data_IF_179861268135
#
_entry.id   IF_179861268135
#
_cell.length_a   1.000
_cell.length_b   1.000
_cell.length_c   1.000
_cell.angle_alpha   90.00
_cell.angle_beta   90.00
_cell.angle_gamma   90.00
#
_symmetry.space_group_name_H-M   'P 1'
#
loop_
_entity.id
_entity.type
_entity.pdbx_description
1 polymer ?
#
# COMPACT_ATOMS: atom_id res chain seq x y z
N UNK A 1 -6.39 17.91 -2.63
CA UNK A 1 -6.58 17.50 -1.49
C UNK A 1 -6.04 16.07 -0.94
N UNK A 2 -5.56 15.61 0.03
CA UNK A 2 -4.74 13.99 0.50
C UNK A 2 -5.35 14.06 1.73
N UNK A 3 -5.60 12.63 2.24
CA UNK A 3 -6.48 12.49 3.08
C UNK A 3 -5.53 11.37 3.45
N UNK A 4 -5.03 11.65 4.83
CA UNK A 4 -3.94 10.17 5.22
C UNK A 4 -4.94 9.75 6.06
N UNK A 5 -5.32 7.70 6.29
CA UNK A 5 -5.52 7.17 7.29
C UNK A 5 -4.71 6.16 7.67
N UNK A 6 -4.67 6.26 9.04
CA UNK A 6 -3.58 4.99 9.77
C UNK A 6 -4.43 4.30 11.00
N UNK A 7 -4.16 3.09 10.80
CA UNK A 7 -5.09 2.02 12.02
C UNK A 7 -4.76 2.91 12.86
N UNK A 8 -5.94 2.81 13.78
CA UNK A 8 -6.37 3.19 14.91
C UNK A 8 -6.00 4.61 15.35
N UNK A 9 -6.23 5.55 14.38
CA UNK A 9 -5.73 7.03 14.78
C UNK A 9 -7.21 7.52 13.71
N UNK A 10 -7.28 9.03 14.24
CA UNK A 10 -7.92 10.00 13.06
C UNK A 10 -7.46 10.42 11.99
N UNK A 11 -8.24 10.20 10.76
CA UNK A 11 -7.56 10.56 9.95
C UNK A 11 -7.40 12.03 10.08
N UNK A 12 -6.22 12.53 8.77
CA UNK A 12 -5.44 13.70 8.79
C UNK A 12 -5.39 14.27 7.46
N UNK A 13 -5.75 15.34 7.43
CA UNK A 13 -5.49 16.30 5.86
C UNK A 13 -3.79 17.01 5.92
N UNK A 14 -3.24 16.28 4.89
CA UNK A 14 -2.35 16.49 4.51
C UNK A 14 -1.30 17.24 3.67
N UNK A 15 -0.95 18.02 3.95
CA UNK A 15 -0.05 18.71 2.58
C UNK A 15 1.57 18.62 2.40
N UNK A 16 2.11 18.15 3.46
CA UNK A 16 3.41 17.47 3.23
C UNK A 16 4.21 15.90 3.28
N UNK A 17 4.57 15.94 2.19
CA UNK A 17 4.97 13.99 2.38
C UNK A 17 5.72 13.80 3.29
N UNK A 18 6.23 14.69 4.17
CA UNK A 18 7.16 13.97 5.34
C UNK A 18 6.63 13.51 6.04
N UNK A 19 5.12 13.23 6.35
CA UNK A 19 3.96 13.09 7.31
C UNK A 19 3.56 11.91 7.01
N UNK A 20 3.66 11.80 6.06
CA UNK A 20 3.23 10.40 5.18
C UNK A 20 4.14 9.63 4.95
N UNK A 21 5.88 10.05 5.02
CA UNK A 21 7.10 8.67 5.25
C UNK A 21 7.23 8.53 6.75
N UNK A 22 6.88 9.70 7.55
CA UNK A 22 7.02 9.08 9.03
C UNK A 22 6.19 8.32 9.60
N UNK A 23 4.43 8.46 8.78
CA UNK A 23 3.26 7.21 9.18
C UNK A 23 3.67 6.01 8.49
N UNK A 24 4.52 5.90 7.33
CA UNK A 24 4.96 4.70 6.88
C UNK A 24 5.71 4.00 7.47
N UNK A 25 6.93 4.70 7.90
CA UNK A 25 7.76 4.01 8.53
C UNK A 25 7.34 3.49 10.18
N UNK A 26 6.34 4.12 10.48
CA UNK A 26 5.85 3.81 12.07
C UNK A 26 4.78 2.26 11.93
N UNK A 27 4.63 2.06 10.54
CA UNK A 27 4.22 0.76 10.54
C UNK A 27 4.70 -0.19 10.78
N UNK A 28 3.94 -1.31 11.50
CA UNK A 28 4.50 -2.88 11.91
C UNK A 28 3.52 -3.68 12.04
N UNK A 29 3.79 -4.89 11.44
CA UNK A 29 3.07 -6.08 10.80
C UNK A 29 2.15 -6.51 11.88
N UNK A 30 2.62 -6.19 13.35
CA UNK A 30 1.83 -7.26 14.43
C UNK A 30 1.62 -6.29 15.41
N UNK A 31 1.50 -4.55 15.35
CA UNK A 31 1.48 -3.81 15.94
C UNK A 31 0.40 -2.87 16.20
N UNK A 32 0.60 -1.87 17.07
CA UNK A 32 -0.77 -1.20 17.03
C UNK A 32 -1.32 -0.08 15.85
N UNK A 33 -0.45 -0.20 14.78
CA UNK A 33 -0.60 0.14 13.23
C UNK A 33 -0.24 -0.79 12.01
N UNK A 34 -1.02 -1.74 11.29
CA UNK A 34 -0.62 -1.84 10.24
C UNK A 34 -1.00 -2.26 8.92
N UNK A 35 -1.53 -1.05 9.33
CA UNK A 35 -2.17 -0.50 7.80
C UNK A 35 -2.01 1.34 7.85
N UNK A 36 -1.87 1.50 6.29
CA UNK A 36 -2.38 3.37 5.81
C UNK A 36 -2.55 2.99 4.63
N UNK A 37 -3.84 4.39 4.45
CA UNK A 37 -4.47 4.51 2.90
C UNK A 37 -3.76 6.18 2.97
N UNK A 38 -3.75 6.77 1.68
CA UNK A 38 -3.83 7.86 1.32
C UNK A 38 -4.67 8.15 0.10
N UNK A 39 -5.62 8.87 0.48
CA UNK A 39 -6.72 9.02 -0.52
C UNK A 39 -7.23 10.69 -1.03
N UNK A 40 -6.80 10.84 -2.52
CA UNK A 40 -7.01 11.69 -3.11
C UNK A 40 -8.67 12.76 -2.99
N UNK A 41 -9.13 13.24 -3.59
CA UNK A 41 -10.15 14.64 -3.41
C UNK A 41 -11.33 13.70 -4.29
N UNK A 42 -10.58 13.17 -5.42
CA UNK A 42 -11.85 12.29 -6.57
C UNK A 42 -11.97 10.76 -5.86
N UNK A 43 -11.35 10.45 -4.73
CA UNK A 43 -11.70 9.05 -4.11
C UNK A 43 -10.90 7.80 -4.50
N UNK A 44 -9.71 8.18 -5.56
CA UNK A 44 -8.36 7.71 -6.08
C UNK A 44 -7.56 7.24 -4.44
N UNK A 45 -7.06 6.13 -4.06
CA UNK A 45 -6.72 6.12 -3.02
C UNK A 45 -5.50 4.89 -3.51
N UNK A 46 -4.30 4.91 -2.14
CA UNK A 46 -3.50 4.19 -2.62
C UNK A 46 -2.98 3.50 -0.96
N UNK A 47 -3.07 2.13 -0.50
CA UNK A 47 -3.01 1.69 0.64
C UNK A 47 -2.12 0.84 0.92
N UNK A 48 -1.55 0.67 2.11
CA UNK A 48 -0.67 -0.69 2.63
C UNK A 48 -1.26 -0.98 3.37
N UNK A 49 -0.86 -2.14 3.75
CA UNK A 49 -0.95 -3.29 4.86
C UNK A 49 0.24 -3.78 5.46
N UNK A 50 0.56 -4.11 6.31
CA UNK A 50 1.74 -5.09 7.22
C UNK A 50 2.99 -3.56 7.49
N UNK A 51 4.49 -4.17 7.52
CA UNK A 51 5.07 -2.77 7.84
C UNK A 51 6.55 -3.40 7.72
N UNK A 52 7.40 -2.58 8.19
CA UNK A 52 9.19 -2.74 7.38
C UNK A 52 9.58 -3.67 5.88
N UNK A 53 9.30 -5.05 6.87
CA UNK A 53 9.75 -5.95 5.65
C UNK A 53 8.78 -6.83 5.04
N UNK A 54 7.35 -6.48 5.31
CA UNK A 54 6.50 -7.53 4.66
C UNK A 54 5.09 -6.49 4.37
N UNK A 55 5.06 -5.62 3.21
CA UNK A 55 4.01 -4.68 3.01
C UNK A 55 3.75 -5.49 1.99
N UNK A 56 2.21 -5.07 1.58
CA UNK A 56 1.61 -5.40 0.52
C UNK A 56 0.89 -3.96 0.02
N UNK A 57 0.87 -3.25 -1.44
CA UNK A 57 0.48 -1.88 -1.48
C UNK A 57 -0.52 -2.45 -2.61
N UNK A 58 -1.38 -1.72 -2.58
CA UNK A 58 -3.18 -1.65 -3.15
C UNK A 58 -3.10 -0.23 -3.55
N UNK A 59 -3.55 -0.26 -4.93
CA UNK A 59 -4.08 1.62 -5.30
C UNK A 59 -5.74 1.24 -6.17
N UNK A 60 -6.53 1.66 -6.43
CA UNK A 60 -7.58 2.09 -6.81
C UNK A 60 -7.88 3.26 -7.50
N UNK A 61 -8.28 3.40 -8.67
CA UNK A 61 -8.66 4.59 -9.66
C UNK A 61 -10.13 4.54 -9.28
N UNK A 62 -10.40 6.13 -9.08
CA UNK A 62 -11.55 6.60 -8.91
C UNK A 62 -12.38 6.01 -10.05
N UNK A 63 -11.91 6.44 -11.10
CA UNK A 63 -12.46 7.26 -12.24
C UNK A 63 -12.73 5.51 -13.08
N UNK A 64 -12.22 4.61 -13.12
CA UNK A 64 -12.52 3.50 -13.93
C UNK A 64 -12.48 2.73 -12.68
N UNK A 65 -12.77 2.69 -11.46
CA UNK A 65 -12.60 1.34 -10.42
C UNK A 65 -11.85 0.14 -10.13
N UNK A 66 -10.68 0.65 -11.02
CA UNK A 66 -9.72 -0.91 -11.12
C UNK A 66 -9.01 -0.26 -9.72
N UNK A 67 -9.15 -1.56 -9.49
CA UNK A 67 -8.54 -1.95 -8.22
C UNK A 67 -6.85 -2.98 -8.87
N UNK A 68 -6.04 -2.67 -8.35
CA UNK A 68 -4.59 -3.35 -8.66
C UNK A 68 -3.68 -3.52 -7.05
N UNK A 69 -2.59 -4.67 -7.09
CA UNK A 69 -1.97 -4.62 -6.35
C UNK A 69 -0.23 -4.37 -7.07
N UNK A 70 0.70 -3.55 -6.32
CA UNK A 70 1.82 -3.75 -6.05
C UNK A 70 2.26 -5.08 -6.24
N UNK A 71 3.38 -5.25 -7.32
CA UNK A 71 4.26 -6.54 -7.39
C UNK A 71 5.72 -6.14 -7.72
N UNK A 72 6.30 -6.79 -7.79
CA UNK A 72 8.01 -6.58 -7.99
C UNK A 72 7.96 -7.68 -9.45
N UNK A 73 8.33 -7.39 -10.94
CA UNK A 73 8.76 -7.62 -11.83
C UNK A 73 9.70 -9.50 -11.48
N UNK A 74 10.78 -9.15 -10.49
CA UNK A 74 11.25 -10.57 -9.99
C UNK A 74 11.15 -10.58 -7.96
N UNK A 75 10.77 -11.43 -7.70
CA UNK A 75 10.50 -11.83 -6.53
C UNK A 75 11.79 -11.50 -5.77
N UNK A 76 11.89 -10.53 -4.65
CA UNK A 76 13.12 -10.49 -3.07
C UNK A 76 12.78 -11.01 -2.22
N UNK A 77 11.97 -11.67 -1.99
CA UNK A 77 11.64 -12.84 -0.65
C UNK A 77 12.81 -14.37 -1.12
N UNK A 78 13.20 -14.92 0.20
CA UNK A 78 13.86 -16.03 0.19
C UNK A 78 12.77 -16.82 0.16
N UNK A 79 11.37 -16.95 -0.21
CA UNK A 79 10.58 -18.37 -0.20
C UNK A 79 9.81 -18.45 -1.15
N UNK A 80 8.98 -19.49 -1.36
CA UNK A 80 8.09 -19.54 -2.75
C UNK A 80 6.98 -19.91 -2.08
N UNK A 81 5.85 -19.72 -2.90
CA UNK A 81 4.57 -19.87 -2.63
C UNK A 81 3.71 -18.65 -1.82
N UNK A 82 2.70 -18.77 -1.96
CA UNK A 82 1.34 -17.84 -1.19
C UNK A 82 1.58 -17.18 0.54
N UNK A 83 1.40 -16.47 1.03
CA UNK A 83 1.36 -15.79 1.94
C UNK A 83 -0.16 -15.74 2.81
N UNK A 84 -0.44 -15.96 3.77
CA UNK A 84 -1.67 -15.41 4.09
C UNK A 84 -0.96 -14.00 5.63
N UNK A 85 -1.11 -12.92 5.21
CA UNK A 85 -1.10 -11.79 5.80
C UNK A 85 -2.11 -11.23 7.04
N UNK A 86 -1.91 -11.01 8.13
CA UNK A 86 -2.95 -10.98 9.15
C UNK A 86 -2.43 -9.50 9.76
N UNK A 87 -3.26 -8.67 9.65
CA UNK A 87 -3.07 -7.11 10.11
C UNK A 87 -4.79 -6.53 10.52
N UNK A 88 -4.85 -5.86 11.11
CA UNK A 88 -6.32 -5.58 11.84
C UNK A 88 -7.03 -5.10 10.88
N UNK A 89 -7.02 -4.60 9.80
CA UNK A 89 -7.39 -4.59 9.12
C UNK A 89 -8.26 -6.31 7.92
N UNK A 90 -7.75 -7.10 8.67
CA UNK A 90 -8.41 -8.41 8.13
C UNK A 90 -6.82 -9.19 7.74
N UNK A 91 -6.99 -10.35 6.88
CA UNK A 91 -6.21 -11.49 6.37
C UNK A 91 -6.31 -10.79 4.38
N UNK A 92 -4.81 -11.05 4.01
CA UNK A 92 -4.58 -11.16 2.82
C UNK A 92 -4.22 -12.18 2.65
N UNK A 93 -4.29 -12.83 0.86
CA UNK A 93 -3.23 -13.93 0.60
C UNK A 93 -2.37 -13.15 -0.14
N UNK A 94 -0.86 -13.06 -0.33
CA UNK A 94 -0.08 -12.41 -1.03
C UNK A 94 0.96 -13.52 -1.59
N UNK A 95 1.16 -13.61 -2.95
CA UNK A 95 2.34 -13.82 -3.77
C UNK A 95 3.78 -13.23 -3.04
N UNK A 96 4.87 -13.98 -3.51
CA UNK A 96 6.00 -13.87 -3.17
C UNK A 96 6.51 -12.20 -3.82
N UNK A 97 6.09 -11.80 -5.24
CA UNK A 97 6.39 -11.09 -5.59
C UNK A 97 5.30 -9.80 -5.15
N UNK A 98 4.25 -9.79 -4.36
CA UNK A 98 3.38 -8.82 -3.66
C UNK A 98 4.18 -8.34 -2.60
N UNK A 99 5.51 -9.09 -2.04
CA UNK A 99 5.93 -8.42 -0.67
C UNK A 99 7.20 -7.55 -1.15
N UNK A 100 6.85 -6.20 -0.68
CA UNK A 100 7.26 -5.00 -0.40
C UNK A 100 7.82 -4.63 0.61
N UNK A 101 8.95 -3.94 0.09
CA UNK A 101 9.77 -3.36 1.92
C UNK A 101 9.69 -2.13 1.77
N UNK A 102 9.57 -1.48 3.19
CA UNK A 102 8.59 -0.04 3.38
C UNK A 102 9.53 1.10 2.39
N UNK A 103 10.70 0.91 2.06
CA UNK A 103 11.22 1.94 1.16
C UNK A 103 10.73 2.10 -0.10
N UNK A 104 10.35 1.19 -0.81
CA UNK A 104 9.55 0.82 -1.96
C UNK A 104 8.31 1.27 -1.62
N UNK A 105 7.70 0.96 -0.50
CA UNK A 105 6.32 1.82 -0.91
C UNK A 105 6.36 2.67 -0.52
N UNK A 106 7.42 4.04 -0.02
CA UNK A 106 7.33 5.20 0.69
C UNK A 106 7.28 5.81 -1.05
N UNK A 107 7.84 5.15 -1.74
CA UNK A 107 8.18 5.62 -3.60
C UNK A 107 6.87 5.47 -4.37
N UNK A 108 5.97 4.54 -4.34
CA UNK A 108 4.82 4.22 -4.45
C UNK A 108 3.80 5.61 -4.52
N UNK A 109 3.67 5.49 -2.32
CA UNK A 109 2.89 6.24 -2.01
C UNK A 109 3.31 7.80 -2.53
N UNK A 110 5.16 8.35 -2.68
CA UNK A 110 5.37 9.41 -3.45
C UNK A 110 5.22 9.63 -4.95
N UNK A 111 5.09 8.79 -5.55
CA UNK A 111 4.20 8.56 -6.97
C UNK A 111 2.86 9.37 -7.33
N UNK A 112 2.38 7.95 -6.37
CA UNK A 112 0.72 8.80 -5.89
C UNK A 112 0.72 9.85 -5.61
N UNK A 113 1.60 10.38 -4.69
CA UNK A 113 1.05 11.69 -4.21
C UNK A 113 1.84 12.95 -5.24
N UNK A 114 2.51 13.01 -6.17
CA UNK A 114 2.87 13.83 -6.97
C UNK A 114 2.12 13.77 -7.84
N UNK A 115 1.24 12.42 -8.66
CA UNK A 115 0.95 12.20 -9.87
C UNK A 115 1.27 11.46 -11.08
N UNK A 116 2.55 11.01 -10.59
CA UNK A 116 3.37 10.67 -11.66
C UNK A 116 3.11 8.95 -11.79
N UNK A 117 3.46 8.30 -12.89
CA UNK A 117 3.34 6.94 -13.38
C UNK A 117 4.08 6.10 -12.64
N UNK A 118 4.23 5.81 -11.09
CA UNK A 118 4.75 4.58 -10.82
C UNK A 118 6.57 4.82 -10.58
N UNK A 119 7.17 3.68 -10.07
CA UNK A 119 8.57 3.61 -10.34
C UNK A 119 9.16 1.81 -10.89
N UNK A 120 9.97 2.17 -11.87
CA UNK A 120 10.49 1.58 -12.91
C UNK A 120 10.49 0.26 -12.15
N UNK A 121 10.58 -0.15 -10.98
CA UNK A 121 10.80 -1.74 -10.59
C UNK A 121 9.39 -2.25 -9.79
N UNK A 122 8.46 -1.39 -10.07
CA UNK A 122 6.94 -2.04 -9.65
C UNK A 122 6.01 -2.14 -10.68
N UNK A 123 5.50 -3.19 -10.77
CA UNK A 123 4.52 -3.53 -11.59
C UNK A 123 2.91 -3.53 -10.97
N UNK A 124 2.28 -3.07 -11.88
CA UNK A 124 0.72 -3.90 -10.79
C UNK A 124 0.07 -4.76 -11.60
N UNK A 125 -0.51 -5.66 -10.81
CA UNK A 125 -1.38 -6.58 -10.83
C UNK A 125 -3.18 -5.98 -10.93
N UNK A 126 -3.68 -6.32 -12.34
CA UNK A 126 -5.40 -6.12 -11.96
C UNK A 126 -6.18 -7.01 -10.62
N UNK A 127 -6.46 -6.17 -10.14
CA UNK A 127 -7.15 -7.68 -9.07
C UNK A 127 -8.90 -7.92 -9.43
N UNK A 128 -9.43 -8.71 -9.31
CA UNK A 128 -10.78 -9.29 -9.73
C UNK A 128 -11.43 -8.59 -8.62
N UNK A 129 -12.66 -8.26 -9.26
CA UNK A 129 -13.69 -7.58 -8.25
C UNK A 129 -14.06 -8.62 -6.99
N UNK A 130 -14.07 -7.67 -6.05
CA UNK A 130 -14.40 -8.85 -4.32
C UNK A 130 -15.23 -9.93 -4.76
N UNK A 131 -15.20 -11.00 -4.71
CA UNK A 131 -16.31 -12.12 -5.02
C UNK A 131 -17.55 -11.94 -4.22
N UNK A 132 -18.77 -11.39 -4.74
CA UNK A 132 -20.03 -11.69 -4.34
C UNK A 132 -20.87 -12.16 -3.66
#
# INVERSE_FOLDING_TARGET
>A
MLLLEIEGKKPVQVQDFALVKKALRSLKSYGPASFAILTKADGSYVQVAGGRLTCVVAQRSAGTGKQMRARYERTKVPYEGSQTLVFGGGKLEAEPEEILFIEDVILIFKAFWEGSVGTAVIAWRDMPPPSA
#
